data_IF_250080183956
#
_entry.id   IF_250080183956
#
_cell.length_a   1.000
_cell.length_b   1.000
_cell.length_c   1.000
_cell.angle_alpha   90.00
_cell.angle_beta   90.00
_cell.angle_gamma   90.00
#
_symmetry.space_group_name_H-M   'P 1'
#
loop_
_entity.id
_entity.type
_entity.pdbx_description
1 polymer ?
#
# COMPACT_ATOMS: atom_id res chain seq x y z
N UNK A 1 -23.37 -9.71 8.51
CA UNK A 1 -21.68 -9.48 7.80
C UNK A 1 -20.99 -10.37 8.09
N UNK A 2 -19.85 -11.09 7.91
CA UNK A 2 -18.48 -11.19 8.74
C UNK A 2 -17.64 -10.36 8.19
N UNK A 3 -16.10 -9.72 9.46
CA UNK A 3 -15.51 -9.23 9.08
C UNK A 3 -14.55 -9.72 9.10
N UNK A 4 -13.17 -8.73 7.76
CA UNK A 4 -12.13 -10.10 7.54
C UNK A 4 -11.19 -8.47 8.24
N UNK A 5 -9.82 -8.88 8.19
CA UNK A 5 -8.83 -7.77 8.43
C UNK A 5 -7.40 -8.73 7.74
N UNK A 6 -7.06 -7.63 7.01
CA UNK A 6 -6.34 -8.57 5.94
C UNK A 6 -4.59 -7.63 6.21
N UNK A 7 -3.23 -8.10 6.22
CA UNK A 7 -2.54 -7.78 5.73
C UNK A 7 -1.65 -7.73 4.52
N UNK A 8 -1.82 -7.07 3.64
CA UNK A 8 -1.28 -6.75 2.10
C UNK A 8 0.19 -5.98 2.28
N UNK A 9 1.12 -6.45 1.68
CA UNK A 9 2.37 -6.18 1.79
C UNK A 9 2.58 -5.72 0.15
N UNK A 10 3.35 -4.91 0.25
CA UNK A 10 3.55 -3.77 -1.59
C UNK A 10 4.97 -4.04 -1.68
N UNK A 11 5.43 -5.35 -2.80
CA UNK A 11 6.72 -5.42 -3.06
C UNK A 11 7.06 -5.34 -4.70
N UNK A 12 8.84 -4.87 -4.43
CA UNK A 12 9.33 -4.82 -6.10
C UNK A 12 10.06 -3.71 -6.36
N UNK A 13 10.99 -3.54 -7.10
CA UNK A 13 12.16 -2.36 -7.38
C UNK A 13 12.03 -1.36 -7.29
N UNK A 14 12.93 -0.31 -6.92
CA UNK A 14 12.43 0.90 -6.95
C UNK A 14 11.92 1.51 -8.31
N UNK A 15 11.44 2.48 -8.12
CA UNK A 15 10.86 3.20 -9.33
C UNK A 15 9.74 2.33 -10.17
N UNK A 16 9.54 1.24 -9.65
CA UNK A 16 8.12 0.32 -10.71
C UNK A 16 6.89 0.97 -9.86
N UNK A 17 6.36 1.99 -9.48
CA UNK A 17 4.99 2.91 -8.92
C UNK A 17 4.73 2.11 -8.17
N UNK A 18 4.73 1.27 -6.99
CA UNK A 18 4.17 0.73 -5.37
C UNK A 18 3.72 1.88 -5.04
N UNK A 19 4.22 3.08 -4.57
CA UNK A 19 3.68 4.04 -3.56
C UNK A 19 2.67 4.29 -4.70
N UNK A 20 2.86 4.97 -6.31
CA UNK A 20 1.58 5.44 -6.77
C UNK A 20 0.35 4.72 -7.06
N UNK A 21 0.67 3.31 -7.12
CA UNK A 21 -0.43 2.04 -7.27
C UNK A 21 -1.22 2.53 -6.07
N UNK A 22 -0.40 2.28 -4.84
CA UNK A 22 -1.28 2.51 -3.16
C UNK A 22 -2.06 3.81 -3.57
N UNK A 23 -1.56 4.87 -3.32
CA UNK A 23 -1.76 6.53 -3.30
C UNK A 23 -3.37 6.42 -4.39
N UNK A 24 -2.80 5.50 -5.75
CA UNK A 24 -4.04 5.37 -6.33
C UNK A 24 -5.00 5.00 -5.72
N UNK A 25 -4.85 3.71 -5.54
CA UNK A 25 -5.89 3.13 -4.87
C UNK A 25 -7.07 3.48 -3.60
N UNK A 26 -6.16 4.18 -2.67
CA UNK A 26 -6.68 4.63 -1.81
C UNK A 26 -7.24 6.36 -1.62
N UNK A 27 -6.65 6.63 -2.45
CA UNK A 27 -6.43 8.31 -2.38
C UNK A 27 -7.33 8.77 -3.74
N UNK A 28 -7.29 8.55 -4.85
CA UNK A 28 -7.75 8.56 -6.33
C UNK A 28 -6.86 9.30 -6.51
N UNK A 29 -5.48 9.72 -6.11
CA UNK A 29 -4.55 10.59 -6.48
C UNK A 29 -3.30 10.15 -7.57
N UNK A 30 -2.65 11.22 -8.12
CA UNK A 30 -1.67 10.43 -8.82
C UNK A 30 -0.79 12.15 -8.70
N UNK A 31 0.71 11.63 -8.36
CA UNK A 31 1.81 12.52 -8.67
C UNK A 31 3.17 11.98 -9.62
N UNK A 32 3.46 12.83 -10.40
CA UNK A 32 4.46 12.19 -11.13
C UNK A 32 5.87 12.55 -10.63
N UNK A 33 5.36 13.35 -9.32
CA UNK A 33 6.88 13.95 -8.51
C UNK A 33 6.56 13.15 -6.88
N UNK A 34 6.61 11.04 -6.96
CA UNK A 34 6.51 10.61 -5.83
C UNK A 34 8.17 10.54 -5.42
N UNK A 35 8.45 11.46 -3.88
CA UNK A 35 9.94 10.86 -4.00
C UNK A 35 10.01 9.36 -3.05
N UNK A 36 10.93 8.94 -3.44
CA UNK A 36 11.71 7.47 -3.00
C UNK A 36 10.93 7.15 -1.93
N UNK A 37 10.47 5.94 -1.55
CA UNK A 37 9.93 5.48 0.12
C UNK A 37 11.01 5.36 1.07
N UNK A 38 11.06 5.41 1.99
CA UNK A 38 12.10 5.64 2.98
C UNK A 38 11.24 4.35 4.25
N UNK A 39 11.93 3.44 4.23
CA UNK A 39 11.02 2.37 5.38
C UNK A 39 9.57 1.61 4.42
N UNK A 40 8.89 1.96 5.03
CA UNK A 40 7.46 1.87 4.53
C UNK A 40 6.57 2.67 5.53
N UNK A 41 5.52 2.62 4.79
CA UNK A 41 3.88 3.41 4.28
C UNK A 41 2.68 2.47 5.16
N UNK A 42 2.20 2.89 5.87
CA UNK A 42 0.97 2.17 6.13
C UNK A 42 -0.51 3.22 5.75
N UNK A 43 -1.36 2.22 5.15
CA UNK A 43 -2.44 2.81 4.57
C UNK A 43 -3.38 1.35 5.18
N UNK A 44 -4.80 1.98 5.36
CA UNK A 44 -6.00 1.26 5.45
C UNK A 44 -7.16 1.41 4.68
N UNK A 45 -7.52 0.87 3.73
CA UNK A 45 -8.42 0.26 3.03
C UNK A 45 -9.84 -0.30 3.48
N UNK A 46 -11.43 0.11 3.07
CA UNK A 46 -12.56 -1.00 3.87
C UNK A 46 -13.05 -0.68 2.51
N UNK A 47 -13.51 -2.02 2.40
CA UNK A 47 -14.01 -2.01 1.16
C UNK A 47 -15.77 -3.63 1.52
N UNK A 48 -16.58 -3.56 0.89
CA UNK A 48 -17.40 -4.55 1.30
C UNK A 48 -17.26 -5.76 -0.28
N UNK A 49 -17.52 -6.78 0.17
CA UNK A 49 -17.37 -7.87 -1.06
C UNK A 49 -18.60 -8.62 -0.91
N UNK A 50 -19.49 -8.84 -1.17
CA UNK A 50 -20.94 -9.94 -0.70
C UNK A 50 -21.32 -9.84 0.71
N UNK A 51 -20.83 -10.73 1.58
CA UNK A 51 -21.54 -10.71 2.80
C UNK A 51 -19.78 -10.78 3.79
N UNK A 52 -19.16 -10.02 3.15
CA UNK A 52 -17.88 -9.30 3.94
C UNK A 52 -17.50 -8.20 3.83
N UNK A 53 -17.30 -7.51 5.23
CA UNK A 53 -16.43 -6.52 5.11
C UNK A 53 -14.99 -6.91 5.34
N UNK A 54 -14.17 -6.13 4.47
CA UNK A 54 -12.70 -6.33 4.27
C UNK A 54 -12.05 -4.93 4.90
N UNK A 55 -11.05 -5.49 5.84
CA UNK A 55 -10.15 -4.43 6.47
C UNK A 55 -8.73 -4.71 5.35
N UNK A 56 -8.41 -3.44 4.12
CA UNK A 56 -7.08 -4.42 4.23
C UNK A 56 -5.94 -3.24 4.64
N UNK A 57 -5.27 -3.70 5.58
CA UNK A 57 -3.89 -3.30 6.13
C UNK A 57 -2.89 -3.41 5.02
N UNK A 58 -2.76 -1.77 3.86
CA UNK A 58 -1.60 -1.80 3.55
C UNK A 58 -0.26 -1.62 3.26
N UNK A 59 0.39 -1.76 3.57
CA UNK A 59 2.18 -1.91 3.82
C UNK A 59 2.73 -1.72 2.35
N UNK A 60 3.27 -0.29 2.05
CA UNK A 60 3.81 0.48 0.77
C UNK A 60 5.24 -0.06 1.04
N UNK A 61 5.81 -0.61 0.55
CA UNK A 61 7.61 -0.55 1.12
C UNK A 61 8.54 -0.19 0.34
N UNK A 62 9.43 0.24 0.57
CA UNK A 62 11.12 0.91 0.34
C UNK A 62 11.26 -0.45 -0.87
N UNK A 63 11.44 0.11 -2.33
CA UNK A 63 12.13 -0.48 -3.50
C UNK A 63 13.44 -0.18 -3.09
N UNK A 64 14.45 0.29 -2.16
CA UNK A 64 15.92 0.18 -2.84
C UNK A 64 16.54 -0.92 -1.91
N UNK A 65 17.53 -1.36 -2.38
CA UNK A 65 18.23 -2.70 -2.18
C UNK A 65 18.73 -2.18 -0.26
N UNK A 66 19.03 -0.99 -0.20
CA UNK A 66 19.73 -0.59 1.09
C UNK A 66 18.87 -0.72 2.23
N UNK A 67 17.64 -1.06 2.14
CA UNK A 67 16.13 -1.33 2.87
C UNK A 67 15.81 -2.53 3.09
N UNK A 68 16.33 -3.39 1.60
CA UNK A 68 15.72 -4.67 1.35
C UNK A 68 16.30 -5.59 2.61
N UNK A 69 16.82 -5.41 3.97
CA UNK A 69 17.09 -5.81 5.02
C UNK A 69 15.82 -5.67 6.05
N UNK A 70 15.04 -4.56 6.00
CA UNK A 70 14.05 -4.23 6.52
C UNK A 70 13.09 -5.13 6.19
N UNK A 71 12.83 -5.57 4.78
CA UNK A 71 11.61 -6.14 4.24
C UNK A 71 11.07 -7.23 5.03
N UNK A 72 11.44 -8.16 5.79
CA UNK A 72 11.17 -8.89 6.92
C UNK A 72 10.29 -8.58 7.66
N UNK A 73 10.51 -7.86 8.45
CA UNK A 73 9.80 -6.88 9.57
C UNK A 73 8.11 -6.37 8.94
N UNK A 74 8.05 -5.90 7.40
CA UNK A 74 7.25 -5.55 6.88
C UNK A 74 6.38 -6.77 6.74
N UNK A 75 6.89 -7.30 5.82
CA UNK A 75 6.13 -8.98 5.00
C UNK A 75 5.63 -10.00 6.29
N UNK A 76 6.68 -9.47 7.27
CA UNK A 76 5.95 -10.99 8.17
C UNK A 76 4.38 -10.84 8.77
N UNK A 77 3.68 -11.83 8.98
CA UNK A 77 2.08 -12.13 9.06
C UNK A 77 1.56 -11.71 7.83
N UNK A 78 1.99 -11.29 6.84
CA UNK A 78 1.15 -11.05 6.07
C UNK A 78 0.38 -12.15 4.87
N UNK A 79 -1.22 -11.52 4.68
CA UNK A 79 -1.89 -11.90 4.42
C UNK A 79 -1.73 -12.06 2.66
N UNK A 80 -1.64 -11.23 2.18
CA UNK A 80 -1.37 -11.29 0.74
C UNK A 80 -0.05 -10.30 0.60
N UNK A 81 0.71 -10.85 -0.74
CA UNK A 81 1.44 -9.81 -1.26
C UNK A 81 1.42 -9.43 -2.95
N UNK A 82 1.21 -7.93 -2.72
CA UNK A 82 1.72 -7.43 -4.61
C UNK A 82 2.68 -7.40 -5.03
N UNK A 83 3.16 -8.46 -5.70
CA UNK A 83 4.47 -8.07 -6.30
C UNK A 83 4.48 -7.25 -7.71
N UNK A 84 4.98 -6.17 -7.49
CA UNK A 84 4.80 -4.92 -8.49
C UNK A 84 6.02 -5.14 -9.25
N UNK A 85 5.80 -4.66 -10.84
CA UNK A 85 7.19 -4.71 -11.77
C UNK A 85 6.84 -3.27 -12.23
N UNK A 86 7.37 -2.95 -13.35
CA UNK A 86 7.64 -2.02 -14.36
C UNK A 86 7.53 -2.71 -15.80
N UNK A 87 6.24 -2.95 -16.22
CA UNK A 87 6.44 -3.47 -17.82
C UNK A 87 7.21 -3.07 -18.91
N UNK A 88 8.17 -1.93 -18.78
CA UNK A 88 9.44 -1.33 -19.48
C UNK A 88 10.73 -1.34 -18.96
N UNK A 89 10.68 -2.53 -17.75
CA UNK A 89 11.82 -2.81 -17.53
C UNK A 89 12.08 -4.68 -16.86
N UNK A 90 12.63 -5.05 -17.81
CA UNK A 90 13.01 -6.29 -17.69
C UNK A 90 13.42 -7.21 -16.18
N UNK A 91 14.63 -6.10 -16.17
CA UNK A 91 15.47 -5.91 -14.97
C UNK A 91 14.18 -6.08 -13.23
N UNK A 92 13.65 -5.09 -13.53
CA UNK A 92 12.20 -5.15 -12.47
C UNK A 92 11.56 -6.47 -12.47
N UNK A 93 11.07 -6.86 -13.36
CA UNK A 93 10.34 -8.35 -13.26
C UNK A 93 11.42 -9.45 -12.90
N UNK A 94 12.64 -9.42 -13.34
CA UNK A 94 13.48 -10.70 -12.60
C UNK A 94 13.56 -10.51 -11.12
N UNK A 95 13.68 -9.25 -10.66
CA UNK A 95 13.91 -9.18 -9.39
C UNK A 95 12.55 -9.42 -8.71
N UNK A 96 11.44 -9.58 -9.19
CA UNK A 96 10.31 -10.57 -8.72
C UNK A 96 10.55 -11.39 -7.95
N UNK A 97 11.00 -12.35 -8.68
CA UNK A 97 11.95 -13.65 -8.46
C UNK A 97 12.26 -13.88 -7.16
N UNK A 98 13.32 -12.95 -6.79
CA UNK A 98 13.86 -13.15 -5.51
C UNK A 98 12.98 -12.31 -4.12
N UNK A 99 12.17 -11.50 -4.96
CA UNK A 99 11.01 -11.33 -3.54
C UNK A 99 9.69 -12.62 -3.68
N UNK A 100 9.55 -13.49 -4.51
CA UNK A 100 8.78 -14.67 -4.36
C UNK A 100 9.65 -15.53 -3.62
N UNK A 101 10.62 -15.86 -3.71
CA UNK A 101 12.19 -16.67 -2.73
C UNK A 101 12.35 -16.42 -1.50
N UNK A 102 11.78 -15.25 -0.98
CA UNK A 102 11.89 -14.85 -0.11
C UNK A 102 10.70 -15.00 0.85
N UNK A 103 10.07 -14.78 0.05
CA UNK A 103 8.59 -14.90 0.72
C UNK A 103 7.95 -16.40 1.26
N UNK A 104 8.57 -17.48 0.19
CA UNK A 104 8.20 -18.63 0.30
C UNK A 104 9.53 -19.01 1.47
N UNK A 105 10.47 -18.42 1.42
CA UNK A 105 11.54 -18.40 2.81
C UNK A 105 10.70 -18.37 3.85
N UNK A 106 10.21 -17.21 4.40
CA UNK A 106 10.35 -16.33 5.75
C UNK A 106 8.45 -16.37 6.34
N UNK A 107 7.49 -17.03 5.10
CA UNK A 107 6.55 -16.85 5.64
C UNK A 107 5.35 -18.70 5.17
N UNK A 108 5.73 -19.21 6.28
CA UNK A 108 4.77 -20.21 6.60
C UNK A 108 3.41 -20.54 6.58
N UNK A 109 2.96 -19.60 6.54
CA UNK A 109 1.00 -19.44 6.30
C UNK A 109 0.93 -19.30 4.91
N UNK A 110 -0.25 -19.68 4.45
CA UNK A 110 -0.60 -19.49 2.82
C UNK A 110 -0.69 -17.83 2.60
N UNK A 111 -0.43 -17.20 1.38
CA UNK A 111 -0.12 -16.19 1.21
C UNK A 111 -0.99 -15.89 0.55
N UNK A 112 -1.49 -14.82 -0.06
CA UNK A 112 -2.10 -14.29 -1.70
C UNK A 112 -1.42 -13.80 -2.41
N UNK A 113 -0.83 -14.25 -3.67
CA UNK A 113 0.01 -13.42 -4.26
C UNK A 113 -0.46 -13.08 -5.74
N UNK A 114 -0.36 -11.62 -5.89
CA UNK A 114 -0.67 -10.95 -6.94
C UNK A 114 0.58 -10.53 -7.26
N UNK A 115 0.84 -10.68 -8.80
CA UNK A 115 1.95 -10.19 -9.54
C UNK A 115 1.25 -8.98 -10.44
N UNK A 116 1.78 -8.07 -10.69
CA UNK A 116 0.99 -6.47 -10.87
C UNK A 116 2.20 -5.88 -11.85
N UNK A 117 1.97 -5.90 -13.12
CA UNK A 117 2.88 -5.36 -14.22
C UNK A 117 1.98 -3.52 -14.31
N UNK A 118 2.90 -2.51 -13.72
CA UNK A 118 2.63 -1.63 -13.52
C UNK A 118 2.92 -0.56 -14.65
N UNK A 119 2.65 0.30 -15.15
CA UNK A 119 2.96 1.40 -15.94
C UNK A 119 2.28 0.93 -17.92
N UNK A 120 1.20 0.09 -17.57
CA UNK A 120 0.46 0.15 -19.06
C UNK A 120 0.71 0.84 -20.02
N UNK A 121 0.58 2.30 -19.40
CA UNK A 121 0.38 3.27 -20.20
C UNK A 121 1.77 3.87 -20.92
N UNK A 122 2.95 2.70 -20.82
CA UNK A 122 3.59 3.00 -21.89
C UNK A 122 3.57 2.02 -22.25
N UNK A 123 2.68 1.73 -22.94
CA UNK A 123 3.21 -0.02 -23.94
C UNK A 123 3.88 0.16 -24.97
N UNK A 124 4.27 1.17 -25.52
CA UNK A 124 5.29 1.38 -26.75
C UNK A 124 6.59 0.69 -26.06
N UNK A 125 6.95 1.21 -24.86
CA UNK A 125 8.49 1.08 -24.54
C UNK A 125 8.16 -0.77 -23.73
N UNK A 126 7.26 -1.26 -23.85
CA UNK A 126 7.34 -2.64 -23.37
C UNK A 126 7.99 -3.39 -23.37
N UNK A 127 9.05 -4.27 -22.02
CA UNK A 127 10.22 -4.87 -22.40
C UNK A 127 9.29 -6.28 -21.39
N UNK A 128 8.47 -6.68 -21.05
CA UNK A 128 8.27 -8.29 -20.38
C UNK A 128 6.40 -8.21 -21.04
N UNK A 129 6.52 -9.28 -22.14
CA UNK A 129 5.24 -9.63 -22.27
C UNK A 129 4.13 -9.61 -21.54
N UNK A 130 2.83 -9.56 -22.08
CA UNK A 130 1.79 -10.22 -21.29
C UNK A 130 2.13 -11.65 -21.10
N UNK A 131 1.87 -12.42 -21.64
CA UNK A 131 2.25 -14.07 -21.92
C UNK A 131 3.39 -14.87 -20.90
N UNK A 132 4.49 -13.95 -21.11
CA UNK A 132 5.22 -14.37 -20.23
C UNK A 132 5.38 -14.07 -18.22
N UNK A 133 4.90 -12.62 -17.81
CA UNK A 133 4.16 -12.54 -16.77
C UNK A 133 3.24 -13.17 -16.52
N UNK A 134 1.68 -13.85 -17.69
CA UNK A 134 1.11 -14.09 -17.22
C UNK A 134 1.32 -16.31 -16.68
N UNK A 135 2.18 -16.39 -17.54
CA UNK A 135 3.39 -17.87 -17.47
C UNK A 135 3.76 -17.96 -16.16
N UNK A 136 4.60 -16.93 -15.77
CA UNK A 136 5.18 -17.00 -14.39
C UNK A 136 4.32 -16.63 -13.48
N UNK A 137 3.45 -15.52 -12.94
CA UNK A 137 2.20 -15.59 -12.12
C UNK A 137 1.59 -17.32 -12.12
N UNK A 138 1.52 -17.82 -12.86
CA UNK A 138 0.79 -19.31 -13.19
C UNK A 138 1.37 -19.85 -12.45
N UNK A 139 3.09 -20.23 -12.90
CA UNK A 139 4.26 -20.86 -11.86
C UNK A 139 4.18 -20.65 -10.83
N UNK A 140 4.32 -19.69 -10.12
CA UNK A 140 3.85 -19.51 -8.90
C UNK A 140 2.95 -19.52 -8.26
N UNK A 141 1.22 -19.64 -8.34
CA UNK A 141 0.71 -19.72 -8.00
C UNK A 141 -0.04 -18.61 -7.76
N UNK A 142 0.18 -17.05 -8.71
CA UNK A 142 -0.13 -16.24 -8.27
C UNK A 142 -1.53 -15.80 -9.28
N UNK A 143 -2.01 -14.72 -8.80
CA UNK A 143 -3.20 -13.65 -9.61
C UNK A 143 -2.31 -13.31 -10.80
N UNK A 144 -2.58 -12.46 -11.73
CA UNK A 144 -1.72 -11.46 -12.94
C UNK A 144 -3.07 -10.56 -12.81
N UNK A 145 -2.64 -9.27 -12.72
CA UNK A 145 -3.07 -7.47 -13.41
C UNK A 145 -1.74 -6.81 -14.15
N UNK A 146 -2.65 -6.15 -14.99
CA UNK A 146 -1.48 -5.45 -15.25
C UNK A 146 -2.48 -3.60 -14.92
N UNK A 147 -1.70 -3.41 -15.11
CA UNK A 147 -2.01 -1.42 -14.23
C UNK A 147 -1.61 -0.29 -14.12
N UNK A 148 -1.95 0.91 -14.41
CA UNK A 148 -1.33 2.44 -14.84
C UNK A 148 -1.84 3.51 -13.66
N UNK A 149 -0.82 3.52 -12.73
CA UNK A 149 -1.34 4.57 -11.47
C UNK A 149 -1.35 5.68 -12.27
N UNK A 150 -0.97 6.10 -13.80
CA UNK A 150 -1.19 7.66 -14.14
C UNK A 150 -2.60 7.74 -14.64
N UNK A 151 -3.19 6.26 -15.80
CA UNK A 151 -4.26 6.20 -16.36
C UNK A 151 -5.58 5.65 -14.81
N UNK A 152 -5.07 5.37 -13.98
CA UNK A 152 -6.05 5.13 -13.07
C UNK A 152 -6.81 3.44 -13.76
N UNK A 153 -6.37 2.37 -14.20
CA UNK A 153 -6.48 1.37 -15.05
C UNK A 153 -6.09 0.24 -14.34
N UNK A 154 -7.19 -0.82 -14.03
CA UNK A 154 -6.45 -2.20 -13.79
C UNK A 154 -6.62 -2.26 -12.10
N UNK A 155 -6.34 -0.72 -11.56
CA UNK A 155 -5.82 -0.99 -9.80
C UNK A 155 -6.94 -1.67 -9.36
N UNK A 156 -8.16 -0.89 -9.09
CA UNK A 156 -8.94 -1.14 -8.64
C UNK A 156 -9.27 -3.25 -8.58
N UNK A 157 -9.43 -3.81 -10.03
CA UNK A 157 -9.38 -4.66 -10.51
C UNK A 157 -8.26 -5.51 -9.17
N UNK A 158 -7.05 -5.27 -9.49
CA UNK A 158 -6.16 -5.68 -8.57
C UNK A 158 -6.18 -6.66 -7.28
N UNK A 159 -7.00 -5.08 -6.99
CA UNK A 159 -7.01 -5.08 -5.02
C UNK A 159 -8.47 -5.52 -5.05
N UNK A 160 -9.65 -5.68 -5.59
CA UNK A 160 -10.54 -6.42 -5.75
C UNK A 160 -10.30 -8.21 -5.52
N UNK A 161 -9.20 -8.60 -7.13
CA UNK A 161 -8.82 -9.89 -6.96
C UNK A 161 -8.14 -10.51 -5.62
N UNK A 162 -7.39 -9.66 -4.80
CA UNK A 162 -6.75 -9.98 -3.87
C UNK A 162 -7.56 -10.40 -2.47
N UNK A 163 -8.67 -9.28 -2.76
CA UNK A 163 -10.01 -9.43 -1.28
C UNK A 163 -10.33 -10.33 -1.99
N UNK A 164 -11.00 -11.16 -2.97
CA UNK A 164 -12.09 -11.99 -3.22
C UNK A 164 -11.01 -13.28 -2.74
N UNK A 165 -9.88 -13.71 -3.15
CA UNK A 165 -8.92 -14.87 -3.03
C UNK A 165 -8.06 -14.91 -1.04
N UNK A 166 -8.26 -13.58 -0.69
CA UNK A 166 -8.21 -13.55 0.94
C UNK A 166 -9.76 -14.12 1.22
N UNK A 167 -11.29 -14.00 1.01
CA UNK A 167 -11.95 -14.60 1.59
C UNK A 167 -12.49 -15.52 1.45
N UNK A 168 -12.00 -16.03 0.13
CA UNK A 168 -12.20 -17.96 -0.10
C UNK A 168 -10.58 -18.45 0.55
N UNK A 169 -9.57 -17.84 1.05
CA UNK A 169 -8.76 -18.31 2.17
C UNK A 169 -9.03 -18.68 3.25
N UNK A 170 -9.94 -17.11 3.67
CA UNK A 170 -10.34 -17.49 5.06
C UNK A 170 -11.88 -18.53 5.36
N UNK A 171 -12.04 -18.86 3.70
CA UNK A 171 -13.23 -20.08 4.05
C UNK A 171 -13.09 -21.49 4.07
N UNK A 172 -11.66 -21.69 3.09
CA UNK A 172 -11.52 -22.66 2.94
C UNK A 172 -10.00 -23.16 4.15
N UNK A 173 -9.26 -22.23 4.95
CA UNK A 173 -8.09 -22.61 5.57
C UNK A 173 -8.36 -22.22 6.68
N UNK A 174 -8.94 -22.21 7.95
CA UNK A 174 -9.03 -22.06 9.29
C UNK A 174 -7.98 -21.14 9.74
N UNK A 175 -6.56 -21.87 9.22
CA UNK A 175 -5.12 -21.11 9.59
C UNK A 175 -4.36 -20.78 8.79
N UNK A 176 -5.23 -19.99 8.14
CA UNK A 176 -5.29 -18.62 7.46
C UNK A 176 -3.93 -17.52 7.83
N UNK A 177 -4.30 -17.16 9.52
CA UNK A 177 -3.91 -16.12 10.21
C UNK A 177 -4.76 -14.95 9.60
N UNK A 178 -6.18 -14.98 9.09
CA UNK A 178 -6.98 -14.17 8.65
C UNK A 178 -7.92 -14.02 10.58
N UNK A 179 -8.26 -12.78 10.77
CA UNK A 179 -8.88 -12.67 12.13
C UNK A 179 -9.80 -12.04 11.61
N UNK A 180 -11.30 -12.74 12.31
CA UNK A 180 -12.53 -11.85 12.26
C UNK A 180 -12.11 -10.50 13.21
N UNK A 181 -13.05 -9.66 12.49
CA UNK A 181 -12.84 -8.44 13.35
C UNK A 181 -14.81 -8.35 13.55
N UNK A 182 -14.77 -8.19 15.18
CA UNK A 182 -16.22 -7.44 15.68
C UNK A 182 -16.09 -6.02 14.94
N UNK A 183 -16.90 -5.39 14.16
CA UNK A 183 -17.00 -3.64 13.80
C UNK A 183 -18.12 -3.58 15.21
N UNK A 184 -17.37 -3.16 16.43
CA UNK A 184 -18.20 -2.53 17.02
C UNK A 184 -18.58 -1.23 16.22
N UNK A 185 -20.02 -1.02 15.49
CA UNK A 185 -20.69 0.63 15.29
C UNK A 185 -20.16 1.05 16.38
N UNK A 186 -19.26 2.06 16.56
CA UNK A 186 -19.16 3.37 17.34
C UNK A 186 -19.84 3.95 16.76
N UNK A 187 -20.97 4.36 16.35
CA UNK A 187 -22.48 5.23 16.52
C UNK A 187 -22.88 5.72 17.23
N UNK A 188 -22.13 5.60 18.92
CA UNK A 188 -22.32 6.44 19.50
C UNK A 188 -21.60 7.70 19.89
N UNK A 189 -21.96 9.15 19.81
CA UNK A 189 -21.25 10.18 19.90
C UNK A 189 -20.76 10.24 21.64
N UNK A 190 -19.51 9.85 22.02
CA UNK A 190 -19.22 10.33 23.11
C UNK A 190 -19.37 11.53 23.50
N UNK A 191 -19.80 11.88 24.16
CA UNK A 191 -20.17 13.73 24.80
C UNK A 191 -18.69 13.36 26.04
N UNK A 192 -17.94 13.67 25.66
CA UNK A 192 -16.82 14.24 26.43
C UNK A 192 -15.86 15.51 26.37
N UNK A 193 -16.44 15.98 28.23
CA UNK A 193 -16.26 17.22 28.10
C UNK A 193 -14.73 17.74 27.80
N UNK A 194 -15.17 19.53 27.66
CA UNK A 194 -14.15 20.27 27.02
C UNK A 194 -13.04 19.64 27.80
N UNK A 195 -11.61 19.64 26.58
CA UNK A 195 -10.31 20.44 27.17
C UNK A 195 -10.26 22.05 26.26
N UNK A 196 -10.43 22.81 26.80
CA UNK A 196 -10.27 24.16 25.90
C UNK A 196 -8.69 23.71 26.38
N UNK A 197 -8.26 24.53 24.67
CA UNK A 197 -7.29 24.75 24.35
C UNK A 197 -6.60 26.17 24.20
N UNK A 198 -6.14 27.13 25.25
CA UNK A 198 -6.63 28.45 25.25
C UNK A 198 -5.19 29.01 23.82
N UNK A 199 -5.69 29.79 23.23
CA UNK A 199 -5.02 30.01 22.39
C UNK A 199 -4.06 31.15 22.63
N UNK A 200 -3.00 31.81 22.34
CA UNK A 200 -2.25 32.72 22.75
C UNK A 200 -2.41 34.37 21.75
N UNK A 201 -3.10 34.89 22.81
CA UNK A 201 -3.48 36.80 22.64
C UNK A 201 -2.07 37.29 22.16
N UNK A 202 -2.51 37.39 20.80
CA UNK A 202 -1.39 38.67 20.01
C UNK A 202 -1.88 39.85 21.14
N UNK A 203 -0.68 39.79 21.96
CA UNK A 203 -0.66 41.41 22.73
C UNK A 203 -0.03 42.18 21.38
N UNK A 204 -0.59 43.45 21.26
CA UNK A 204 -0.42 44.96 20.20
C UNK A 204 -0.45 45.87 21.56
N UNK A 205 0.95 46.70 21.92
CA UNK A 205 1.48 47.45 22.49
C UNK A 205 2.14 48.55 21.33
N UNK A 206 1.31 49.41 20.59
CA UNK A 206 2.03 50.95 20.45
C UNK A 206 1.97 51.35 21.88
N UNK A 207 2.98 51.97 22.20
CA UNK A 207 3.39 53.33 23.00
C UNK A 207 4.43 54.12 22.28
N UNK A 208 4.00 55.15 21.94
CA UNK A 208 5.24 56.43 21.60
C UNK A 208 5.62 56.69 22.70
N UNK A 209 6.49 57.69 22.32
CA UNK A 209 7.31 58.56 22.76
C UNK A 209 9.19 58.63 23.11
N UNK A 210 9.85 59.19 21.79
CA UNK A 210 9.87 60.37 22.21
C UNK A 210 11.67 60.66 22.89
N UNK A 211 12.42 60.94 21.73
CA UNK A 211 13.69 61.91 22.35
C UNK A 211 14.80 61.64 22.54
N UNK A 212 15.59 62.18 21.41
CA UNK A 212 17.02 62.53 22.14
C UNK A 212 18.64 61.83 21.95
N UNK A 213 19.02 62.53 20.85
CA UNK A 213 20.22 63.54 21.26
C UNK A 213 21.42 62.55 21.04
N UNK A 214 22.08 63.03 20.21
CA UNK A 214 23.72 63.27 19.83
C UNK A 214 25.00 62.80 20.15
N UNK A 215 25.76 61.95 19.11
CA UNK A 215 27.25 62.42 19.43
C UNK A 215 28.25 61.32 19.27
N UNK A 216 29.11 61.73 18.23
CA UNK A 216 30.61 61.11 17.95
C UNK A 216 30.33 59.61 17.10
#
# INVERSE_FOLDING_TARGET
MKSVEAKVVVLGSQGVGKTSVVIRYVGGMFSKAVSPTIGASFFTYKMTLDNYRIKLQVWDTAGQERFRAMAPMYYRKANAAMLIYDMTSADSFYDIKDWVSELKKNIDTPIVMCLVGNKSDLGDDREVSTEDAMEYASSIGALFCETSALKNTGIDDAFLQVAQHLVKLYETNPNSGLHTIDFQDNSRPSTSSGMKVDSPKKQTSLEDSGGGGCGC
#
